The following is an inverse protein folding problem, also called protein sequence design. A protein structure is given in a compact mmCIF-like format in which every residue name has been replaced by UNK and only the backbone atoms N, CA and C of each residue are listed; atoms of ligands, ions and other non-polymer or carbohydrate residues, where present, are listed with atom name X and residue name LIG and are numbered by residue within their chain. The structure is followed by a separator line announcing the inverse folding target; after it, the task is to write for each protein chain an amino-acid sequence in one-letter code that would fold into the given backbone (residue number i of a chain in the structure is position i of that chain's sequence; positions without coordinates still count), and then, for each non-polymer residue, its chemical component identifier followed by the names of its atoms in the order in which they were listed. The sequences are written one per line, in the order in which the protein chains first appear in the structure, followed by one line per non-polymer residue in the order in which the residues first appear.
data_IF_376605243047
#
_entry.id   IF_376605243047
#
_cell.length_a   1.000
_cell.length_b   1.000
_cell.length_c   1.000
_cell.angle_alpha   90.00
_cell.angle_beta   90.00
_cell.angle_gamma   90.00
#
_symmetry.space_group_name_H-M   'P 1'
#
loop_
_entity.id
_entity.type
_entity.pdbx_description
1 polymer ?
#
# COMPACT_ATOMS: atom_id res chain seq x y z
N UNK A 1 40.87 42.97 -8.77
CA UNK A 1 39.48 42.78 -8.14
C UNK A 1 38.67 42.36 -9.06
N UNK A 2 38.26 41.37 -9.73
CA UNK A 2 37.32 41.06 -10.70
C UNK A 2 36.08 40.89 -9.87
N UNK A 3 34.78 41.83 -10.15
CA UNK A 3 33.42 41.36 -9.31
C UNK A 3 32.80 40.06 -9.82
N UNK A 4 32.50 39.25 -9.19
CA UNK A 4 32.25 37.78 -8.95
C UNK A 4 30.78 38.43 -9.63
N UNK A 5 30.06 37.85 -10.74
CA UNK A 5 28.30 38.25 -11.14
C UNK A 5 27.79 36.96 -10.55
N UNK A 6 26.48 37.17 -9.38
CA UNK A 6 25.75 36.55 -8.84
C UNK A 6 24.85 35.74 -10.18
N UNK A 7 25.23 34.14 -10.52
CA UNK A 7 24.75 33.75 -11.24
C UNK A 7 23.40 33.27 -10.29
N UNK A 8 22.18 33.19 -10.00
CA UNK A 8 21.43 32.69 -9.86
C UNK A 8 20.20 32.38 -10.50
N UNK A 9 20.31 31.53 -11.36
CA UNK A 9 18.50 31.61 -12.35
C UNK A 9 17.46 31.03 -11.45
N UNK A 10 16.41 32.01 -11.12
CA UNK A 10 15.67 31.18 -10.62
C UNK A 10 15.11 29.24 -11.08
N UNK A 11 14.79 28.65 -10.32
CA UNK A 11 14.71 27.10 -10.55
C UNK A 11 13.22 27.58 -11.38
N UNK A 12 13.30 27.06 -12.80
CA UNK A 12 11.68 27.38 -13.74
C UNK A 12 10.87 26.86 -12.64
N UNK A 13 9.61 26.81 -12.97
CA UNK A 13 8.49 26.43 -12.25
C UNK A 13 8.00 25.25 -12.94
N UNK A 14 8.25 25.11 -13.97
CA UNK A 14 8.45 23.42 -14.51
C UNK A 14 9.51 22.67 -13.96
N UNK A 15 10.14 22.95 -13.18
CA UNK A 15 11.43 22.04 -12.59
C UNK A 15 10.58 21.56 -11.37
N UNK A 16 9.49 22.32 -10.71
CA UNK A 16 9.20 22.61 -9.81
C UNK A 16 7.54 21.17 -9.75
N UNK A 17 7.38 21.51 -11.08
CA UNK A 17 5.75 21.17 -11.99
C UNK A 17 6.31 19.21 -12.19
N UNK A 18 7.48 19.46 -12.57
CA UNK A 18 8.18 18.22 -12.79
C UNK A 18 8.33 17.24 -11.91
N UNK A 19 9.27 17.79 -10.72
CA UNK A 19 9.19 17.14 -9.45
C UNK A 19 7.79 16.55 -8.93
N UNK A 20 6.73 17.32 -9.22
CA UNK A 20 5.29 17.08 -8.07
C UNK A 20 4.37 16.20 -9.20
N UNK A 21 4.62 16.15 -10.26
CA UNK A 21 4.02 14.67 -11.16
C UNK A 21 4.98 13.72 -11.04
N UNK A 22 6.22 13.56 -10.52
CA UNK A 22 7.30 12.31 -10.38
C UNK A 22 6.39 11.72 -9.35
N UNK A 23 6.34 12.46 -8.25
CA UNK A 23 6.11 11.85 -6.53
C UNK A 23 4.47 11.93 -6.91
N UNK A 24 4.11 11.88 -7.65
CA UNK A 24 2.13 11.84 -7.61
C UNK A 24 1.86 10.38 -8.30
N UNK A 25 3.19 9.93 -8.79
CA UNK A 25 3.37 8.38 -9.75
C UNK A 25 3.18 7.20 -8.88
N UNK A 26 3.44 7.47 -7.38
CA UNK A 26 3.97 6.28 -6.84
C UNK A 26 3.42 5.00 -6.03
N UNK A 27 1.79 4.97 -6.20
CA UNK A 27 0.60 4.52 -5.77
C UNK A 27 -0.68 3.92 -6.78
N UNK A 28 -0.24 2.38 -6.71
CA UNK A 28 -1.50 2.09 -8.12
C UNK A 28 -2.58 2.22 -7.42
N UNK A 29 -3.67 2.51 -8.16
CA UNK A 29 -5.14 2.56 -7.91
C UNK A 29 -5.43 1.10 -7.65
N UNK A 30 -6.09 0.88 -6.22
CA UNK A 30 -6.28 -0.38 -5.49
C UNK A 30 -7.40 -0.78 -6.33
N UNK A 31 -7.92 -2.27 -6.71
CA UNK A 31 -9.35 -3.30 -6.89
C UNK A 31 -10.21 -3.56 -5.54
N UNK A 32 -9.81 -3.02 -4.27
CA UNK A 32 -10.81 -3.47 -3.16
C UNK A 32 -11.27 -2.28 -2.48
N UNK A 33 -12.67 -2.44 -2.21
CA UNK A 33 -12.57 -0.85 -0.76
C UNK A 33 -12.00 -1.01 0.24
N UNK A 34 -11.33 -1.62 0.34
CA UNK A 34 -10.12 -1.80 1.70
C UNK A 34 -8.67 -1.18 1.20
N UNK A 35 -8.72 -1.22 0.09
CA UNK A 35 -6.89 -0.37 -0.58
C UNK A 35 -7.82 0.68 -0.94
N UNK A 36 -8.73 0.92 -1.00
CA UNK A 36 -8.80 2.47 -0.96
C UNK A 36 -8.90 3.75 -0.26
N UNK A 37 -9.30 2.82 0.91
CA UNK A 37 -9.17 3.41 2.10
C UNK A 37 -7.68 3.79 2.51
N UNK A 38 -7.06 2.46 2.12
CA UNK A 38 -5.24 2.71 2.58
C UNK A 38 -4.70 3.72 1.47
N UNK A 39 -5.30 3.88 0.35
CA UNK A 39 -4.92 4.56 -1.06
C UNK A 39 -5.08 6.23 -0.22
N UNK A 40 -6.45 6.38 -0.16
CA UNK A 40 -6.49 7.67 0.61
C UNK A 40 -5.56 8.34 1.86
N UNK A 41 -5.42 7.19 3.20
CA UNK A 41 -4.50 7.50 4.29
C UNK A 41 -3.18 7.74 3.83
N UNK A 42 -2.80 6.73 2.21
CA UNK A 42 -1.24 6.97 1.74
C UNK A 42 -0.82 8.75 1.14
N UNK A 43 -2.08 9.09 0.72
CA UNK A 43 -1.96 10.13 0.21
C UNK A 43 -1.90 11.79 0.70
N UNK A 44 -2.88 11.53 1.99
CA UNK A 44 -2.24 12.23 3.11
C UNK A 44 -1.15 12.45 3.79
N UNK A 45 -0.46 11.45 3.77
CA UNK A 45 0.85 11.16 4.26
C UNK A 45 2.07 11.66 3.55
N UNK A 46 1.71 11.25 2.25
CA UNK A 46 2.20 11.99 1.08
C UNK A 46 2.36 13.68 0.97
N UNK A 47 0.83 14.12 1.10
CA UNK A 47 0.74 15.49 0.76
C UNK A 47 1.47 16.14 2.46
N UNK A 48 1.29 15.49 3.89
CA UNK A 48 1.93 16.37 4.65
C UNK A 48 3.28 15.92 4.30
N UNK A 49 3.87 14.93 3.97
CA UNK A 49 4.88 14.77 3.62
C UNK A 49 5.96 16.16 2.66
N UNK A 50 5.47 16.07 2.01
CA UNK A 50 5.56 17.25 0.49
C UNK A 50 5.76 18.49 1.06
N UNK A 51 4.61 18.65 1.96
CA UNK A 51 4.98 19.97 2.74
C UNK A 51 5.90 20.32 3.53
N UNK A 52 5.99 19.48 4.80
CA UNK A 52 7.26 19.26 5.48
C UNK A 52 8.43 19.67 4.47
N UNK A 53 8.60 18.12 3.74
CA UNK A 53 10.21 18.87 3.17
C UNK A 53 10.60 19.70 1.95
N UNK A 54 8.72 20.28 1.59
CA UNK A 54 8.83 22.12 1.33
C UNK A 54 9.37 22.70 1.74
N UNK A 55 8.44 22.78 3.28
CA UNK A 55 9.07 23.70 3.97
C UNK A 55 10.68 23.88 4.55
N UNK A 56 11.14 22.61 4.93
CA UNK A 56 12.17 22.37 5.33
C UNK A 56 13.79 22.68 4.45
N UNK A 57 12.97 22.23 3.14
CA UNK A 57 14.05 22.57 1.98
C UNK A 57 14.23 24.23 2.06
N UNK A 58 13.14 24.84 2.01
CA UNK A 58 12.89 26.11 1.18
C UNK A 58 13.93 26.74 2.44
N UNK A 59 13.90 26.44 3.91
CA UNK A 59 14.36 27.01 5.27
C UNK A 59 15.81 27.07 4.87
N UNK A 60 16.31 25.59 4.80
CA UNK A 60 17.87 25.41 4.17
C UNK A 60 18.42 26.15 3.37
N UNK A 61 17.57 26.04 2.35
CA UNK A 61 18.55 26.82 1.05
C UNK A 61 18.55 28.20 1.48
N UNK A 62 17.36 28.58 1.59
CA UNK A 62 17.45 30.33 2.34
C UNK A 62 18.47 30.36 3.82
N UNK A 63 18.53 29.36 4.24
CA UNK A 63 19.76 29.78 5.61
C UNK A 63 21.55 29.83 4.78
N UNK A 64 21.56 28.92 3.74
CA UNK A 64 22.32 28.98 3.07
C UNK A 64 22.56 30.01 2.08
N UNK A 65 22.00 30.49 1.59
CA UNK A 65 22.24 31.75 0.76
C UNK A 65 21.87 32.77 1.41
N UNK A 66 21.34 33.00 2.68
CA UNK A 66 21.31 34.14 3.15
C UNK A 66 21.88 34.72 4.12
N UNK A 67 22.50 33.68 4.75
CA UNK A 67 24.08 33.17 5.79
C UNK A 67 25.24 32.79 5.37
N UNK A 68 25.42 33.08 4.14
CA UNK A 68 27.05 32.82 3.76
C UNK A 68 27.52 33.68 4.10
N UNK A 69 28.74 33.15 4.64
CA UNK A 69 30.08 33.74 5.09
C UNK A 69 30.73 34.45 4.10
N UNK A 70 30.90 35.88 4.38
CA UNK A 70 30.92 37.16 3.01
C UNK A 70 31.99 37.96 3.79
N UNK A 71 32.59 38.13 5.21
CA UNK A 71 33.53 38.43 5.93
C UNK A 71 34.08 37.25 6.86
N UNK A 72 34.94 38.05 7.56
CA UNK A 72 35.51 37.65 8.84
C UNK A 72 35.17 37.83 9.73
N UNK A 73 33.90 38.77 10.01
CA UNK A 73 33.57 39.17 11.20
C UNK A 73 32.54 38.07 12.29
N UNK A 74 32.53 37.92 13.48
CA UNK A 74 31.80 37.08 14.04
C UNK A 74 30.13 37.37 13.84
N UNK A 75 29.51 36.29 13.44
CA UNK A 75 28.44 37.23 13.31
C UNK A 75 27.51 37.24 14.98
N UNK A 76 26.62 37.63 14.97
CA UNK A 76 26.14 38.50 15.94
C UNK A 76 25.18 37.20 16.88
N UNK A 77 25.68 36.66 17.88
CA UNK A 77 25.24 35.73 18.84
C UNK A 77 23.43 36.17 19.32
N UNK A 78 22.65 35.41 19.24
CA UNK A 78 21.75 35.83 20.09
C UNK A 78 21.24 34.45 20.46
N UNK A 79 20.48 34.39 21.86
CA UNK A 79 19.85 33.74 22.54
C UNK A 79 18.93 33.05 22.12
N UNK A 80 18.27 31.71 22.56
CA UNK A 80 17.42 30.81 22.53
C UNK A 80 16.25 31.78 22.42
N UNK A 81 14.60 31.21 21.67
CA UNK A 81 13.44 32.20 21.77
C UNK A 81 12.08 31.36 21.96
N UNK A 82 11.84 31.60 23.31
CA UNK A 82 11.15 30.48 23.76
C UNK A 82 9.87 29.98 23.18
N UNK A 83 9.18 31.43 22.49
CA UNK A 83 7.82 31.14 21.90
C UNK A 83 8.73 30.13 20.69
N UNK A 84 9.47 30.45 19.78
CA UNK A 84 10.03 29.73 18.89
C UNK A 84 10.22 28.05 18.81
N UNK A 85 10.86 27.81 20.00
CA UNK A 85 10.93 26.54 20.61
C UNK A 85 9.82 25.46 21.26
N UNK A 86 8.82 26.43 21.67
CA UNK A 86 7.04 25.88 22.06
C UNK A 86 6.70 25.74 20.71
N UNK A 87 6.75 26.61 19.76
CA UNK A 87 6.15 26.69 18.16
C UNK A 87 6.45 25.10 17.85
N UNK A 88 8.06 24.68 17.43
CA UNK A 88 8.79 23.71 16.65
C UNK A 88 8.71 22.41 17.20
N UNK A 89 7.90 22.46 19.01
CA UNK A 89 7.87 21.47 19.82
C UNK A 89 6.43 20.99 19.52
N UNK A 90 4.96 21.75 19.77
CA UNK A 90 3.80 21.86 19.89
C UNK A 90 3.58 21.49 18.50
N UNK A 91 3.89 22.18 17.15
CA UNK A 91 3.23 21.94 15.90
C UNK A 91 3.36 20.90 15.51
N UNK A 92 4.59 20.43 15.40
CA UNK A 92 4.72 18.70 14.74
C UNK A 92 4.12 17.40 16.05
N UNK A 93 4.16 17.97 17.16
CA UNK A 93 3.62 16.79 18.55
C UNK A 93 2.05 16.97 18.11
N UNK A 94 1.05 18.11 17.38
CA UNK A 94 -0.15 17.91 17.06
C UNK A 94 -0.60 17.18 16.00
N UNK A 95 0.94 17.53 14.50
CA UNK A 95 0.48 16.76 13.57
C UNK A 95 0.63 15.42 13.63
N UNK A 96 1.32 14.86 14.22
CA UNK A 96 1.63 13.11 14.54
C UNK A 96 0.46 12.94 15.34
N UNK A 97 -0.32 13.68 16.28
CA UNK A 97 -1.61 12.77 16.30
C UNK A 97 -2.65 13.00 15.46
N UNK A 98 -2.96 14.03 14.52
CA UNK A 98 -3.47 13.93 13.85
C UNK A 98 -3.45 12.80 12.96
N UNK A 99 -2.34 12.82 12.82
CA UNK A 99 -2.30 11.19 11.44
C UNK A 99 -2.05 10.07 12.41
N UNK A 100 -1.94 9.95 13.43
CA UNK A 100 -2.27 8.67 14.44
C UNK A 100 -3.71 8.89 14.50
N UNK A 101 -4.66 9.42 15.13
CA UNK A 101 -6.02 9.83 14.69
C UNK A 101 -6.74 8.93 13.43
N UNK A 102 -5.85 9.83 11.69
CA UNK A 102 -6.14 9.49 11.21
C UNK A 102 -6.05 7.56 10.90
N UNK A 103 -4.51 7.60 11.20
CA UNK A 103 -4.31 6.39 10.92
C UNK A 103 -5.12 5.43 11.24
N UNK A 104 -5.54 5.59 13.18
CA UNK A 104 -6.79 4.46 13.69
C UNK A 104 -7.50 4.35 13.12
N UNK A 105 -8.79 5.36 12.75
CA UNK A 105 -9.65 5.36 11.75
C UNK A 105 -9.92 4.82 10.62
N UNK A 106 -8.70 4.85 9.85
CA UNK A 106 -8.86 3.74 8.70
C UNK A 106 -8.52 2.49 9.10
N UNK A 107 -7.73 2.14 10.02
CA UNK A 107 -7.95 0.82 10.54
C UNK A 107 -8.62 0.17 10.57
N UNK A 108 -9.88 1.12 11.76
CA UNK A 108 -10.94 0.18 11.81
C UNK A 108 -11.94 0.25 10.56
N UNK A 109 -12.04 0.78 9.54
CA UNK A 109 -12.43 0.47 8.40
C UNK A 109 -11.84 -0.54 7.81
N UNK A 110 -10.98 -0.92 7.53
CA UNK A 110 -10.08 -1.37 6.70
C UNK A 110 -10.81 -3.12 7.72
N UNK A 111 -10.24 -3.11 8.63
CA UNK A 111 -10.45 -4.68 9.70
C UNK A 111 -12.03 -4.82 10.11
N UNK A 112 -12.80 -4.02 9.19
CA UNK A 112 -13.96 -4.07 9.75
C UNK A 112 -14.72 -5.04 9.26
N UNK A 113 -15.21 -6.10 9.97
CA UNK A 113 -16.11 -7.08 9.13
C UNK A 113 -17.70 -7.07 8.83
N UNK A 114 -17.61 -6.90 7.39
CA UNK A 114 -18.66 -6.72 6.81
C UNK A 114 -20.13 -8.17 6.61
N UNK A 115 -20.91 -8.05 7.22
CA UNK A 115 -22.26 -9.24 7.25
C UNK A 115 -22.22 -9.75 5.82
N UNK A 116 -22.39 -11.21 5.47
CA UNK A 116 -22.47 -12.26 4.90
C UNK A 116 -20.98 -11.72 3.76
N UNK A 117 -21.24 -12.64 3.21
CA UNK A 117 -19.86 -12.66 1.30
C UNK A 117 -19.38 -14.18 1.82
N UNK A 118 -18.52 -14.63 0.87
CA UNK A 118 -17.99 -15.78 0.54
C UNK A 118 -16.52 -16.11 1.57
N UNK A 119 -16.93 -17.28 2.17
CA UNK A 119 -15.36 -17.67 3.35
C UNK A 119 -14.83 -18.81 2.48
N UNK A 120 -13.30 -18.13 2.44
CA UNK A 120 -12.24 -19.24 1.83
C UNK A 120 -11.27 -18.87 2.71
N UNK A 121 -10.67 -20.69 2.93
CA UNK A 121 -9.84 -20.91 3.73
C UNK A 121 -8.61 -21.32 2.95
N UNK A 122 -7.60 -20.33 2.98
CA UNK A 122 -6.05 -19.57 2.50
C UNK A 122 -5.26 -20.59 3.39
N UNK A 123 -4.64 -21.79 3.16
CA UNK A 123 -3.33 -22.01 3.47
C UNK A 123 -2.21 -22.13 2.56
N UNK A 124 -0.94 -21.58 3.42
CA UNK A 124 0.22 -21.03 2.90
C UNK A 124 1.33 -22.03 3.44
N UNK A 125 1.75 -22.66 2.36
CA UNK A 125 3.12 -24.15 2.66
C UNK A 125 4.48 -23.73 1.34
N UNK A 126 5.40 -24.48 1.91
CA UNK A 126 6.32 -24.03 0.63
C UNK A 126 6.37 -25.14 -0.19
N UNK A 127 6.13 -24.48 -1.73
CA UNK A 127 6.45 -22.95 -1.97
C UNK A 127 4.84 -22.73 -2.42
N UNK A 128 3.44 -22.75 -2.32
CA UNK A 128 2.68 -22.71 -2.93
C UNK A 128 1.24 -22.34 -1.76
N UNK A 129 0.28 -21.97 -2.54
CA UNK A 129 -1.41 -21.79 -1.68
C UNK A 129 -2.21 -23.05 -2.04
N UNK A 130 -3.06 -22.86 -1.26
CA UNK A 130 -4.26 -23.46 -1.07
C UNK A 130 -5.29 -22.75 -0.89
N UNK A 131 -6.58 -22.89 -1.31
CA UNK A 131 -7.85 -21.86 -1.73
C UNK A 131 -8.84 -23.27 -1.72
N UNK A 132 -9.59 -23.65 -0.30
CA UNK A 132 -10.66 -24.06 0.26
C UNK A 132 -11.73 -22.76 0.01
N UNK A 133 -12.76 -23.36 -0.74
CA UNK A 133 -14.21 -22.49 -0.37
C UNK A 133 -15.03 -23.05 0.28
N UNK A 134 -15.21 -23.25 1.81
CA UNK A 134 -16.21 -23.52 2.64
C UNK A 134 -17.67 -23.67 2.24
N UNK A 135 -18.30 -22.69 1.13
CA UNK A 135 -19.74 -23.13 0.97
C UNK A 135 -19.81 -24.39 -0.22
N UNK A 136 -19.01 -24.66 -0.51
CA UNK A 136 -19.14 -25.82 -1.35
C UNK A 136 -17.76 -27.12 -1.28
N UNK A 137 -17.14 -26.98 -0.11
CA UNK A 137 -16.02 -27.75 -0.42
C UNK A 137 -14.99 -27.83 -1.51
N UNK A 138 -15.20 -26.93 -2.16
CA UNK A 138 -14.15 -26.71 -3.33
C UNK A 138 -12.59 -26.43 -2.87
N UNK A 139 -12.25 -27.33 -3.71
CA UNK A 139 -10.71 -26.92 -3.11
C UNK A 139 -9.49 -26.63 -4.49
N UNK A 140 -8.83 -26.02 -4.37
CA UNK A 140 -7.51 -25.47 -5.56
C UNK A 140 -6.34 -24.91 -5.06
N UNK A 141 -5.50 -26.46 -5.54
CA UNK A 141 -3.96 -26.45 -5.08
C UNK A 141 -3.07 -26.12 -6.07
N UNK A 142 -2.11 -25.55 -5.60
CA UNK A 142 -0.81 -25.20 -6.18
C UNK A 142 0.25 -26.02 -6.25
N UNK A 143 1.60 -26.24 -7.22
CA UNK A 143 2.48 -26.64 -6.45
C UNK A 143 3.84 -26.81 -7.86
N UNK A 144 4.62 -27.12 -7.78
CA UNK A 144 5.60 -26.95 -8.67
C UNK A 144 5.35 -27.27 -10.51
N UNK A 145 5.22 -25.62 -10.89
CA UNK A 145 5.07 -25.32 -12.30
C UNK A 145 3.39 -24.90 -12.31
N UNK A 146 2.74 -24.92 -11.47
CA UNK A 146 1.58 -24.70 -11.22
C UNK A 146 0.90 -23.88 -10.51
N UNK A 147 0.59 -22.11 -10.99
CA UNK A 147 0.23 -20.91 -10.21
C UNK A 147 -1.15 -21.42 -9.68
N UNK A 148 -1.38 -21.87 -8.51
CA UNK A 148 -3.11 -21.76 -8.31
C UNK A 148 -3.90 -20.54 -8.40
N UNK A 149 -5.04 -20.40 -8.62
CA UNK A 149 -6.16 -19.29 -9.22
C UNK A 149 -6.85 -19.18 -7.68
N UNK A 150 -7.09 -18.24 -7.50
CA UNK A 150 -7.92 -17.69 -6.58
C UNK A 150 -9.29 -16.89 -7.37
N UNK A 151 -10.45 -17.37 -7.38
CA UNK A 151 -11.35 -17.16 -7.87
C UNK A 151 -12.37 -16.25 -7.07
N UNK A 152 -12.84 -14.79 -7.38
CA UNK A 152 -13.69 -14.01 -6.38
C UNK A 152 -14.54 -13.68 -6.95
N UNK A 153 -15.69 -13.11 -6.22
CA UNK A 153 -16.94 -12.58 -6.90
C UNK A 153 -16.30 -10.98 -6.66
N UNK A 154 -16.96 -9.97 -7.68
CA UNK A 154 -16.59 -8.91 -7.15
C UNK A 154 -17.69 -8.10 -6.78
N UNK A 155 -17.73 -7.02 -5.99
CA UNK A 155 -18.72 -6.07 -5.36
C UNK A 155 -19.33 -7.49 -4.15
N UNK A 156 -18.63 -8.25 -3.70
CA UNK A 156 -19.05 -8.90 -2.13
C UNK A 156 -17.85 -9.09 -1.69
N UNK A 157 -18.56 -9.42 0.12
CA UNK A 157 -16.97 -9.38 1.05
C UNK A 157 -16.68 -10.63 0.92
N UNK A 158 -15.14 -10.81 0.73
CA UNK A 158 -14.76 -12.18 0.69
C UNK A 158 -13.80 -12.42 2.14
N UNK A 159 -14.62 -13.22 2.87
CA UNK A 159 -14.06 -13.49 4.45
C UNK A 159 -12.54 -14.78 3.96
N UNK A 160 -11.23 -13.93 4.17
CA UNK A 160 -9.97 -14.69 4.52
C UNK A 160 -9.77 -15.18 5.53
N UNK A 161 -9.91 -16.75 5.94
CA UNK A 161 -8.95 -17.39 6.94
C UNK A 161 -8.01 -17.68 6.77
N UNK A 162 -6.90 -16.78 7.11
CA UNK A 162 -4.95 -17.36 6.53
C UNK A 162 -4.41 -18.24 7.06
N UNK A 163 -3.86 -19.17 6.77
CA UNK A 163 -2.92 -20.15 7.96
C UNK A 163 -1.65 -20.15 7.02
N UNK A 164 -0.90 -20.73 8.03
CA UNK A 164 0.72 -21.93 7.03
C UNK A 164 0.35 -22.74 8.20
N UNK A 165 0.69 -23.75 7.32
CA UNK A 165 1.10 -25.17 7.42
C UNK A 165 2.66 -25.71 7.94
N UNK A 166 3.46 -24.63 7.88
CA UNK A 166 4.82 -24.87 7.74
C UNK A 166 5.60 -23.99 8.67
N UNK A 167 6.17 -22.89 7.89
CA UNK A 167 6.56 -21.68 8.05
C UNK A 167 6.10 -20.30 7.80
N UNK A 168 6.72 -19.17 8.26
CA UNK A 168 5.77 -17.86 8.14
C UNK A 168 5.84 -17.55 7.09
N UNK A 169 4.51 -17.10 5.97
CA UNK A 169 4.16 -16.44 4.40
C UNK A 169 3.45 -15.22 4.58
N UNK A 170 3.45 -14.88 3.59
CA UNK A 170 2.56 -13.53 3.45
C UNK A 170 1.51 -12.98 1.97
N UNK A 171 0.40 -13.50 2.45
CA UNK A 171 -0.28 -13.21 1.23
C UNK A 171 -0.16 -11.83 1.20
N UNK A 172 0.38 -11.59 -0.22
CA UNK A 172 0.24 -9.75 -0.85
C UNK A 172 -0.07 -9.98 -1.96
N UNK A 173 -1.40 -8.97 -2.78
CA UNK A 173 -2.04 -8.90 -4.08
C UNK A 173 -1.32 -7.37 -4.43
N UNK A 174 -0.56 -7.35 -4.95
CA UNK A 174 -0.22 -5.60 -5.19
C UNK A 174 -0.89 -4.44 -4.97
N UNK A 175 -2.49 -4.83 -6.37
CA UNK A 175 -3.35 -4.24 -5.97
C UNK A 175 -4.03 -4.31 -5.64
N UNK A 176 -4.41 -4.72 -4.02
CA UNK A 176 -5.27 -4.46 -3.06
C UNK A 176 -4.81 -3.53 -2.07
N UNK A 177 -3.23 -3.12 -2.10
CA UNK A 177 -2.66 -2.82 -0.94
C UNK A 177 -2.62 -2.96 0.16
N UNK A 178 -3.19 -4.26 0.74
CA UNK A 178 -3.35 -4.84 1.40
C UNK A 178 -2.36 -5.99 2.03
N UNK A 179 -1.46 -6.27 3.21
CA UNK A 179 -0.73 -7.65 3.07
C UNK A 179 -0.91 -8.22 4.45
N UNK A 180 -0.97 -9.28 4.51
CA UNK A 180 -1.02 -10.22 5.81
C UNK A 180 -0.64 -11.35 5.68
N UNK A 181 0.22 -11.52 7.30
CA UNK A 181 0.95 -12.58 7.43
C UNK A 181 0.41 -13.98 7.86
N UNK A 182 0.87 -15.17 7.11
CA UNK A 182 0.77 -16.34 7.51
C UNK A 182 0.81 -16.52 9.05
N UNK A 183 0.64 -16.84 9.96
CA UNK A 183 1.59 -17.60 10.61
C UNK A 183 1.70 -19.23 11.28
N UNK A 184 2.00 -19.96 11.32
CA UNK A 184 1.96 -21.32 12.05
C UNK A 184 1.57 -21.36 13.38
N UNK A 185 0.67 -22.15 13.36
CA UNK A 185 -0.16 -22.20 14.44
C UNK A 185 -1.13 -21.50 14.86
N UNK A 186 -1.15 -20.31 13.95
CA UNK A 186 -2.45 -19.14 14.02
C UNK A 186 -3.22 -18.83 12.48
N UNK A 187 -5.03 -18.84 13.21
CA UNK A 187 -5.19 -17.89 11.84
C UNK A 187 -5.81 -16.65 12.11
N UNK A 188 -4.74 -16.04 10.57
CA UNK A 188 -5.61 -14.76 10.33
C UNK A 188 -6.57 -14.26 9.71
N UNK A 189 -7.74 -13.42 10.30
CA UNK A 189 -8.86 -13.55 9.70
C UNK A 189 -8.82 -12.23 9.24
N UNK A 190 -9.38 -11.95 7.93
CA UNK A 190 -9.62 -10.28 7.03
C UNK A 190 -10.78 -10.36 6.26
N UNK A 191 -11.11 -9.45 5.89
CA UNK A 191 -12.09 -9.17 4.68
C UNK A 191 -11.49 -8.54 3.54
N UNK A 192 -12.03 -8.84 2.40
CA UNK A 192 -11.49 -7.99 1.09
C UNK A 192 -12.56 -7.64 0.12
N UNK A 193 -13.11 -7.02 0.14
CA UNK A 193 -13.75 -6.35 -1.09
C UNK A 193 -13.78 -6.10 -2.44
N UNK A 194 -13.37 -7.25 -3.42
CA UNK A 194 -13.18 -6.77 -5.11
C UNK A 194 -13.87 -5.87 -5.74
N UNK A 195 -13.27 -4.72 -6.25
CA UNK A 195 -14.23 -3.44 -6.88
C UNK A 195 -14.34 -3.62 -8.25
N UNK A 196 -13.12 -4.31 -8.84
CA UNK A 196 -13.32 -4.39 -10.92
C UNK A 196 -12.64 -5.74 -10.53
N UNK A 197 -13.53 -6.41 -11.51
CA UNK A 197 -13.12 -7.65 -12.28
C UNK A 197 -11.47 -7.24 -13.27
N UNK A 198 -11.12 -9.05 -13.34
CA UNK A 198 -9.91 -8.57 -13.85
C UNK A 198 -8.95 -9.77 -13.25
N UNK A 199 -7.70 -10.31 -13.49
CA UNK A 199 -6.57 -11.14 -13.26
C UNK A 199 -5.89 -10.48 -12.70
N UNK A 200 -5.09 -10.68 -11.52
CA UNK A 200 -4.24 -9.72 -10.56
C UNK A 200 -3.14 -10.92 -10.31
N UNK A 201 -2.29 -10.47 -9.99
CA UNK A 201 -1.19 -11.47 -9.52
C UNK A 201 -0.96 -11.32 -7.91
N UNK A 202 -0.78 -12.10 -7.14
CA UNK A 202 -0.12 -12.66 -5.32
C UNK A 202 0.71 -12.91 -5.40
N UNK A 203 1.83 -13.10 -4.44
CA UNK A 203 2.71 -12.91 -4.24
C UNK A 203 3.08 -13.40 -2.56
N UNK A 204 4.39 -14.67 -2.10
CA UNK A 204 4.64 -14.36 -0.99
C UNK A 204 5.30 -12.99 -0.36
N UNK A 205 5.17 -12.42 0.36
CA UNK A 205 5.86 -11.32 0.83
C UNK A 205 7.10 -11.95 2.12
N UNK A 206 7.07 -12.81 2.52
CA UNK A 206 8.02 -13.05 3.77
C UNK A 206 8.57 -14.29 3.30
N UNK A 207 9.61 -14.18 3.38
CA UNK A 207 10.83 -15.26 2.92
C UNK A 207 10.32 -16.51 3.79
N UNK A 208 10.45 -17.32 3.21
CA UNK A 208 10.23 -18.62 3.16
C UNK A 208 10.73 -19.70 2.82
N UNK A 209 11.63 -19.50 2.26
CA UNK A 209 13.14 -20.53 2.03
C UNK A 209 13.32 -20.32 0.59
N UNK A 210 13.70 -22.00 -0.02
CA UNK A 210 14.66 -21.67 -1.52
C UNK A 210 13.74 -20.78 -2.58
N UNK A 211 12.18 -21.66 -2.90
CA UNK A 211 11.58 -20.65 -3.72
C UNK A 211 10.31 -19.86 -3.44
N UNK A 212 10.65 -19.32 -2.53
CA UNK A 212 10.08 -18.19 -2.37
C UNK A 212 9.72 -17.10 -3.12
N UNK A 213 10.77 -16.49 -3.93
CA UNK A 213 10.34 -15.96 -5.44
C UNK A 213 9.37 -16.54 -6.41
N UNK A 214 9.27 -17.82 -6.23
CA UNK A 214 8.24 -18.37 -7.53
C UNK A 214 7.05 -18.73 -6.38
N UNK A 215 6.73 -18.46 -5.32
CA UNK A 215 5.82 -18.65 -4.74
C UNK A 215 4.85 -17.66 -5.29
N UNK A 216 4.05 -18.01 -5.96
CA UNK A 216 2.93 -17.37 -6.82
C UNK A 216 1.70 -17.88 -7.02
N UNK A 217 0.61 -16.63 -7.00
CA UNK A 217 -0.83 -16.88 -6.79
C UNK A 217 -1.20 -16.22 -8.25
N UNK A 218 -2.56 -16.53 -8.08
CA UNK A 218 -3.55 -15.44 -9.26
C UNK A 218 -4.85 -15.29 -8.53
N UNK A 219 -5.31 -13.86 -8.39
CA UNK A 219 -6.73 -13.69 -8.27
C UNK A 219 -7.13 -13.34 -9.36
N UNK A 220 -8.41 -14.16 -9.80
CA UNK A 220 -9.48 -14.05 -10.93
C UNK A 220 -10.59 -13.37 -10.09
N UNK A 221 -10.92 -11.82 -10.50
CA UNK A 221 -12.21 -11.49 -9.64
C UNK A 221 -13.15 -11.31 -11.34
N UNK A 222 -14.25 -12.22 -10.45
CA UNK A 222 -15.64 -12.01 -11.84
C UNK A 222 -16.46 -11.43 -11.24
N UNK A 223 -17.53 -11.68 -11.95
CA UNK A 223 -18.87 -11.38 -11.86
C UNK A 223 -19.55 -12.41 -11.18
N UNK A 224 -20.30 -11.44 -10.57
CA UNK A 224 -21.38 -12.80 -9.04
C UNK A 224 -21.61 -13.89 -10.14
N UNK A 225 -22.63 -13.81 -11.45
CA UNK A 225 -23.12 -14.59 -11.91
C UNK A 225 -21.88 -16.17 -12.23
N UNK A 226 -21.13 -15.41 -12.65
CA UNK A 226 -19.53 -16.80 -13.12
C UNK A 226 -19.20 -16.99 -12.48
N UNK A 227 -19.20 -16.07 -11.05
CA UNK A 227 -18.35 -17.07 -9.51
C UNK A 227 -19.23 -18.18 -9.25
N UNK A 228 -20.54 -17.89 -9.18
CA UNK A 228 -21.92 -19.18 -8.65
C UNK A 228 -21.88 -20.31 -9.74
N UNK A 229 -21.53 -19.98 -11.04
CA UNK A 229 -21.37 -21.06 -11.72
C UNK A 229 -20.01 -21.71 -11.81
N UNK A 230 -18.64 -21.01 -11.64
CA UNK A 230 -17.75 -22.01 -10.73
C UNK A 230 -18.13 -22.63 -9.60
N UNK A 231 -18.93 -21.94 -8.29
CA UNK A 231 -18.94 -22.85 -7.64
C UNK A 231 -19.64 -24.56 -7.90
N UNK A 232 -20.69 -24.28 -8.77
CA UNK A 232 -21.50 -24.99 -8.84
C UNK A 232 -21.08 -26.34 -9.95
N UNK A 233 -20.13 -26.13 -11.10
CA UNK A 233 -19.40 -26.86 -12.47
C UNK A 233 -17.63 -26.98 -12.03
N UNK A 234 -17.11 -26.22 -11.40
CA UNK A 234 -15.69 -26.48 -11.39
C UNK A 234 -15.18 -25.30 -12.37
N UNK A 235 -15.74 -24.99 -13.40
CA UNK A 235 -15.28 -24.02 -14.80
C UNK A 235 -15.49 -22.88 -14.63
N UNK A 236 -14.11 -22.18 -14.33
CA UNK A 236 -14.30 -20.36 -14.57
C UNK A 236 -14.87 -20.40 -15.50
N UNK A 237 -15.87 -19.80 -15.12
CA UNK A 237 -17.12 -19.68 -16.99
C UNK A 237 -16.01 -18.14 -17.09
N UNK A 238 -15.75 -18.58 -18.50
CA UNK A 238 -14.84 -17.60 -19.49
C UNK A 238 -15.70 -16.74 -19.88
N UNK A 239 -15.35 -15.43 -19.45
CA UNK A 239 -15.64 -14.33 -20.12
C UNK A 239 -14.93 -14.02 -21.11
N UNK A 240 -15.77 -14.23 -21.76
CA UNK A 240 -15.54 -13.48 -23.76
C UNK A 240 -15.40 -12.60 -23.73
N UNK A 241 -13.81 -12.31 -23.77
CA UNK A 241 -13.20 -11.23 -24.09
C UNK A 241 -13.52 -10.62 -25.72
N UNK A 242 -14.60 -9.70 -25.73
CA UNK A 242 -14.78 -9.13 -26.88
C UNK A 242 -13.63 -8.12 -27.20
N UNK A 243 -13.00 -8.31 -27.62
CA UNK A 243 -11.46 -7.12 -28.44
C UNK A 243 -12.41 -6.72 -29.19
N UNK A 244 -12.54 -5.18 -29.14
CA UNK A 244 -12.39 -5.19 -30.30
C UNK A 244 -12.04 -3.51 -30.25
#
# INVERSE_FOLDING_TARGET
MHPVKPVAKPLRPAAVAALALVLAGCAPASITAEGDQIHHLYNLFMTVAAVVFGLVTSLVLWSVLRYRRRDDQLPKQTEGNNKLELAWTVVPFLLVIFLFVMTIRTQNKVLSDPPGGVTIDVTAFQWSWQFDYEDTGRQVIGGPGRIPELLVPAGVPVHIKLRSSDVIHSFYVPRTLFKRQAIPGTVSEFDLRFTQTGIYQGECTQFCGIAHSDMLFTVHVVSQSAFQQFLSTGQAGSSGSSGT
#
